data_IF_315254182683
#
_entry.id   IF_315254182683
#
_cell.length_a   1.000
_cell.length_b   1.000
_cell.length_c   1.000
_cell.angle_alpha   90.00
_cell.angle_beta   90.00
_cell.angle_gamma   90.00
#
_symmetry.space_group_name_H-M   'P 1'
#
loop_
_entity.id
_entity.type
_entity.pdbx_description
1 polymer ?
#
# COMPACT_ATOMS: atom_id res chain seq x y z
N UNK A 1 20.99 -20.02 -2.23
CA UNK A 1 21.07 -21.31 -2.65
C UNK A 1 19.86 -22.06 -2.13
N UNK A 2 19.66 -23.69 -3.36
CA UNK A 2 19.10 -24.90 -2.90
C UNK A 2 19.38 -25.21 -1.65
N UNK A 3 19.94 -24.98 -0.63
CA UNK A 3 20.67 -25.38 0.67
C UNK A 3 19.14 -24.53 1.82
N UNK A 4 19.70 -23.26 1.23
CA UNK A 4 18.80 -21.97 2.24
C UNK A 4 17.43 -22.20 1.96
N UNK A 5 16.62 -22.75 0.54
CA UNK A 5 15.29 -22.89 0.26
C UNK A 5 14.89 -23.57 1.29
N UNK A 6 16.10 -25.18 0.97
CA UNK A 6 15.88 -26.18 2.21
C UNK A 6 15.14 -25.61 3.31
N UNK A 7 16.12 -25.44 3.94
CA UNK A 7 16.20 -24.60 5.57
C UNK A 7 14.83 -23.99 5.84
N UNK A 8 14.70 -23.02 4.88
CA UNK A 8 13.22 -21.87 4.66
C UNK A 8 11.90 -22.27 4.68
N UNK A 9 11.94 -23.68 4.11
CA UNK A 9 10.77 -24.49 3.95
C UNK A 9 10.68 -25.87 5.37
N UNK A 10 11.70 -26.35 5.61
CA UNK A 10 12.11 -26.96 7.31
C UNK A 10 11.07 -26.26 7.98
N UNK A 11 11.62 -24.56 8.73
CA UNK A 11 11.25 -23.88 9.32
C UNK A 11 9.86 -23.28 8.99
N UNK A 12 9.31 -23.24 8.04
CA UNK A 12 7.66 -23.01 8.10
C UNK A 12 7.18 -24.09 8.01
N UNK A 13 7.63 -25.72 8.14
CA UNK A 13 7.12 -26.91 8.65
C UNK A 13 6.73 -26.91 9.89
N UNK A 14 8.10 -26.45 10.72
CA UNK A 14 8.27 -26.64 11.78
C UNK A 14 7.47 -25.39 12.69
N UNK A 15 6.16 -24.49 11.89
CA UNK A 15 5.87 -23.82 12.79
C UNK A 15 6.24 -22.69 12.88
N UNK A 16 7.21 -22.24 11.37
CA UNK A 16 7.75 -20.85 11.57
C UNK A 16 7.31 -19.68 11.44
N UNK A 17 7.88 -18.47 11.41
CA UNK A 17 6.87 -17.16 11.89
C UNK A 17 8.09 -16.44 10.96
N UNK A 18 7.83 -15.62 10.07
CA UNK A 18 8.07 -15.37 8.78
C UNK A 18 7.84 -14.10 8.25
N UNK A 19 8.46 -13.11 8.69
CA UNK A 19 8.29 -11.63 7.63
C UNK A 19 8.94 -11.10 6.70
N UNK A 20 7.92 -11.48 4.73
CA UNK A 20 9.24 -11.29 4.06
C UNK A 20 8.50 -9.88 3.34
N UNK A 21 9.85 -9.35 3.27
CA UNK A 21 9.79 -7.83 2.77
C UNK A 21 10.31 -8.25 1.31
N UNK A 22 9.52 -7.91 0.39
CA UNK A 22 9.97 -8.18 -1.23
C UNK A 22 9.96 -7.07 -1.67
N UNK A 23 11.66 -6.98 -2.87
CA UNK A 23 12.05 -5.36 -3.70
C UNK A 23 11.31 -5.45 -5.08
N UNK A 24 10.58 -5.17 -5.52
CA UNK A 24 10.17 -5.30 -7.32
C UNK A 24 11.32 -5.65 -8.04
N UNK A 25 12.50 -4.48 -7.48
CA UNK A 25 13.68 -4.07 -8.58
C UNK A 25 14.94 -5.58 -8.26
N UNK A 26 14.65 -6.58 -7.76
CA UNK A 26 15.27 -7.38 -7.15
C UNK A 26 14.30 -8.87 -8.00
N UNK A 27 15.87 -9.47 -8.31
CA UNK A 27 14.93 -10.83 -8.46
C UNK A 27 15.13 -11.84 -7.78
N UNK A 28 14.31 -12.53 -7.29
CA UNK A 28 13.93 -13.03 -6.27
C UNK A 28 13.51 -14.28 -6.61
N UNK A 29 13.55 -15.10 -7.55
CA UNK A 29 12.48 -16.29 -7.57
C UNK A 29 12.74 -17.22 -7.16
N UNK A 30 13.07 -17.80 -6.26
CA UNK A 30 13.44 -18.65 -5.53
C UNK A 30 12.36 -18.60 -4.17
N UNK A 31 11.96 -16.95 -3.81
CA UNK A 31 11.34 -16.71 -2.47
C UNK A 31 10.37 -16.39 -3.11
N UNK A 32 9.80 -16.00 -4.51
CA UNK A 32 8.72 -16.28 -5.34
C UNK A 32 7.68 -17.09 -5.36
N UNK A 33 8.85 -18.45 -5.53
CA UNK A 33 8.22 -19.72 -5.68
C UNK A 33 7.95 -20.17 -4.79
N UNK A 34 8.56 -20.11 -3.49
CA UNK A 34 8.22 -20.43 -2.16
C UNK A 34 6.65 -19.91 -1.82
N UNK A 35 6.87 -18.48 -1.93
CA UNK A 35 5.71 -17.59 -1.63
C UNK A 35 4.47 -18.22 -2.49
N UNK A 36 4.57 -18.43 -3.61
CA UNK A 36 3.68 -19.16 -4.63
C UNK A 36 2.92 -20.57 -4.16
N UNK A 37 3.76 -21.48 -3.54
CA UNK A 37 3.57 -22.44 -2.92
C UNK A 37 2.35 -21.98 -1.91
N UNK A 38 2.59 -21.30 -1.40
CA UNK A 38 1.75 -20.94 0.01
C UNK A 38 0.38 -20.24 -0.68
N UNK A 39 -0.07 -20.15 -1.94
CA UNK A 39 -1.09 -19.51 -2.75
C UNK A 39 -0.76 -18.39 -2.89
N UNK A 40 0.42 -17.28 -2.75
CA UNK A 40 0.34 -15.71 -2.73
C UNK A 40 1.39 -15.78 -4.08
N UNK A 41 0.93 -15.22 -5.58
CA UNK A 41 1.91 -15.00 -6.59
C UNK A 41 1.99 -13.50 -6.40
N UNK A 42 3.76 -13.53 -6.49
CA UNK A 42 4.54 -12.14 -6.51
C UNK A 42 4.46 -11.97 -8.09
N UNK A 43 3.63 -11.33 -8.61
CA UNK A 43 3.63 -10.54 -9.76
C UNK A 43 4.63 -10.15 -10.29
N UNK A 44 5.36 -10.03 -11.73
CA UNK A 44 6.89 -9.67 -12.33
C UNK A 44 6.12 -7.98 -12.88
N UNK A 45 5.60 -7.18 -11.89
CA UNK A 45 5.12 -5.79 -12.42
C UNK A 45 5.67 -4.97 -11.70
N UNK A 46 5.62 -3.78 -12.15
CA UNK A 46 5.74 -3.11 -10.81
C UNK A 46 4.30 -1.84 -10.99
N UNK A 47 4.10 -1.39 -10.30
CA UNK A 47 2.57 0.08 -9.80
C UNK A 47 3.17 1.24 -10.41
N UNK A 48 2.25 1.25 -11.24
CA UNK A 48 2.45 3.02 -11.45
C UNK A 48 1.62 3.54 -11.66
N UNK A 49 1.74 4.86 -11.68
CA UNK A 49 -0.02 6.01 -11.72
C UNK A 49 0.62 6.93 -12.33
N UNK A 50 -0.50 7.65 -13.36
CA UNK A 50 -0.39 9.20 -13.86
C UNK A 50 -1.03 9.87 -12.72
N UNK A 51 -0.46 10.97 -11.62
CA UNK A 51 -0.99 11.76 -11.07
C UNK A 51 -0.84 13.39 -12.13
N UNK A 52 -2.19 13.94 -11.79
CA UNK A 52 -1.87 15.50 -12.41
C UNK A 52 -1.68 16.47 -11.14
N UNK A 53 -0.43 16.65 -11.90
CA UNK A 53 0.61 17.86 -11.26
C UNK A 53 0.05 19.44 -11.76
N UNK A 54 -0.64 19.41 -12.70
CA UNK A 54 -1.29 20.91 -13.04
C UNK A 54 -2.52 20.58 -14.05
N UNK A 55 -2.31 21.79 -14.74
CA UNK A 55 -4.08 21.64 -15.75
C UNK A 55 -3.83 20.47 -16.63
N UNK A 56 -2.46 20.63 -17.25
CA UNK A 56 -2.34 19.62 -18.25
C UNK A 56 -0.93 18.44 -18.10
N UNK A 57 -0.54 18.68 -17.19
CA UNK A 57 0.89 18.18 -17.11
C UNK A 57 0.49 16.71 -15.89
N UNK A 58 0.43 15.85 -16.62
CA UNK A 58 0.71 14.26 -15.94
C UNK A 58 2.43 14.08 -15.96
N UNK A 59 2.27 13.56 -14.78
CA UNK A 59 3.56 13.37 -13.95
C UNK A 59 2.96 11.51 -13.60
N UNK A 60 4.34 10.92 -14.10
CA UNK A 60 4.30 9.27 -13.78
C UNK A 60 4.89 9.25 -12.68
N UNK A 61 4.29 8.52 -11.35
CA UNK A 61 5.12 8.04 -10.92
C UNK A 61 4.75 6.41 -10.05
N UNK A 62 5.82 6.00 -9.61
CA UNK A 62 6.14 4.54 -9.00
C UNK A 62 5.68 4.36 -7.79
N UNK A 63 5.99 5.35 -6.56
CA UNK A 63 5.24 5.33 -5.92
C UNK A 63 3.66 4.82 -5.22
N UNK A 64 3.95 4.35 -4.64
CA UNK A 64 2.27 3.45 -4.28
C UNK A 64 1.53 4.08 -2.74
N UNK A 65 0.61 5.13 -2.85
CA UNK A 65 -0.42 4.91 -1.79
C UNK A 65 -0.90 3.63 -1.79
N UNK A 66 -1.16 3.40 -0.77
CA UNK A 66 -2.08 1.96 -0.35
C UNK A 66 -2.76 2.37 1.12
N UNK A 67 -3.95 1.53 1.29
CA UNK A 67 -4.33 1.53 2.88
C UNK A 67 -4.52 -0.11 3.26
N UNK A 68 -4.67 -0.01 4.53
CA UNK A 68 -4.70 -1.47 5.35
C UNK A 68 -6.27 -1.88 5.64
N UNK A 69 -6.06 -3.16 4.85
CA UNK A 69 -7.69 -4.00 5.31
C UNK A 69 -7.72 -3.90 6.76
N UNK A 70 -9.11 -3.94 7.54
CA UNK A 70 -9.74 -4.20 8.68
C UNK A 70 -9.76 -5.50 9.00
N UNK A 71 -9.69 -6.68 8.41
CA UNK A 71 -10.35 -7.70 8.20
C UNK A 71 -9.31 -8.72 9.09
N UNK A 72 -8.32 -8.15 9.23
CA UNK A 72 -6.92 -9.09 9.64
C UNK A 72 -6.68 -8.67 11.20
N UNK A 73 -6.22 -8.97 12.10
CA UNK A 73 -5.62 -8.51 13.87
C UNK A 73 -4.18 -8.09 13.52
N UNK A 74 -3.69 -7.93 12.19
CA UNK A 74 -2.72 -7.26 11.76
C UNK A 74 -2.86 -5.91 11.72
N UNK A 75 -4.16 -5.63 10.93
CA UNK A 75 -4.41 -4.43 10.32
C UNK A 75 -5.76 -3.83 11.21
N UNK A 76 -6.14 -4.38 11.85
CA UNK A 76 -7.43 -3.97 12.65
C UNK A 76 -7.31 -2.28 13.16
N UNK A 77 -6.10 -2.10 13.30
CA UNK A 77 -5.50 -0.73 14.46
C UNK A 77 -5.57 0.45 13.10
N UNK A 78 -5.12 0.04 11.83
CA UNK A 78 -4.50 0.31 10.59
C UNK A 78 -5.38 0.44 9.43
N UNK A 79 -7.12 0.27 10.03
CA UNK A 79 -8.23 0.19 9.20
C UNK A 79 -8.01 1.62 8.30
N UNK A 80 -8.33 1.44 7.20
CA UNK A 80 -8.39 2.86 5.94
C UNK A 80 -7.38 3.49 6.41
N UNK A 81 -6.48 3.49 6.84
CA UNK A 81 -5.27 4.51 7.47
C UNK A 81 -4.42 3.79 5.90
N UNK A 82 -4.06 5.24 5.13
CA UNK A 82 -3.21 5.48 3.67
C UNK A 82 -1.64 5.82 4.13
N UNK A 83 -0.85 4.74 3.62
CA UNK A 83 1.04 4.64 3.50
C UNK A 83 1.19 5.16 1.97
N UNK A 84 2.57 5.39 2.37
CA UNK A 84 3.15 5.72 1.02
C UNK A 84 4.42 4.12 1.10
N UNK A 85 4.19 4.32 0.31
CA UNK A 85 5.16 2.73 -0.48
C UNK A 85 6.00 3.34 -1.92
N UNK A 86 7.20 3.63 -1.29
CA UNK A 86 8.39 4.25 -2.02
C UNK A 86 9.11 3.39 -2.98
N UNK A 87 9.90 3.69 -4.09
CA UNK A 87 10.95 3.16 -4.75
C UNK A 87 9.98 1.53 -5.55
N UNK A 88 9.23 2.05 -5.84
CA UNK A 88 8.67 1.00 -6.63
C UNK A 88 8.29 -0.52 -5.85
N UNK A 89 6.98 -1.16 -6.32
CA UNK A 89 5.74 -1.91 -5.78
C UNK A 89 5.32 -2.92 -6.60
N UNK A 90 4.95 -4.34 -6.46
CA UNK A 90 4.58 -5.03 -7.48
C UNK A 90 3.11 -5.38 -6.74
N UNK A 91 2.15 -5.88 -7.83
CA UNK A 91 1.03 -6.89 -7.05
C UNK A 91 1.16 -8.24 -6.64
N UNK A 92 0.40 -8.29 -5.66
CA UNK A 92 0.35 -9.96 -5.45
C UNK A 92 -0.75 -10.07 -5.94
N UNK A 93 -0.94 -12.06 -6.26
CA UNK A 93 -2.37 -12.35 -6.73
C UNK A 93 -2.46 -13.70 -5.49
N UNK A 94 -3.85 -13.33 -4.88
CA UNK A 94 -3.86 -14.09 -3.81
C UNK A 94 -4.96 -15.55 -4.35
N UNK A 95 -4.36 -16.86 -4.47
CA UNK A 95 -4.83 -18.08 -4.57
C UNK A 95 -5.36 -19.10 -3.57
N UNK A 96 -6.42 -18.68 -3.06
CA UNK A 96 -6.72 -19.58 -1.96
C UNK A 96 -7.28 -20.91 -2.37
N UNK A 97 -7.98 -20.97 -3.81
CA UNK A 97 -8.07 -22.32 -3.94
C UNK A 97 -7.00 -23.52 -4.04
N UNK A 98 -5.68 -23.32 -4.54
CA UNK A 98 -4.76 -23.62 -4.19
C UNK A 98 -4.02 -24.20 -3.22
N UNK A 99 -3.85 -23.39 -2.29
CA UNK A 99 -3.87 -23.99 -0.82
C UNK A 99 -4.80 -24.67 0.51
N UNK A 100 -6.21 -25.05 -0.27
CA UNK A 100 -7.28 -25.13 0.41
C UNK A 100 -7.03 -26.13 1.23
N UNK A 101 -6.47 -27.40 0.53
CA UNK A 101 -6.25 -28.63 0.88
C UNK A 101 -5.30 -28.99 2.19
N UNK A 102 -3.95 -28.20 1.92
CA UNK A 102 -3.21 -27.82 2.82
C UNK A 102 -3.67 -26.87 4.49
N UNK A 103 -4.91 -26.81 3.96
CA UNK A 103 -5.55 -25.87 5.58
C UNK A 103 -5.14 -24.46 5.52
N UNK A 104 -4.96 -23.71 4.61
CA UNK A 104 -3.88 -22.83 4.48
C UNK A 104 -5.09 -21.62 4.66
N UNK A 105 -5.02 -20.48 5.62
CA UNK A 105 -5.60 -19.35 5.21
C UNK A 105 -4.73 -18.10 4.47
N UNK A 106 -5.33 -17.57 3.20
CA UNK A 106 -5.14 -16.52 3.03
C UNK A 106 -5.80 -14.81 3.67
N UNK A 107 -4.98 -14.28 3.56
CA UNK A 107 -5.79 -12.96 3.84
C UNK A 107 -4.85 -11.27 3.57
N UNK A 108 -5.42 -11.01 1.76
CA UNK A 108 -5.03 -9.34 1.92
C UNK A 108 -5.17 -8.53 3.31
N UNK A 109 -3.62 -7.65 3.53
CA UNK A 109 -3.36 -6.76 4.30
C UNK A 109 -3.15 -5.34 3.64
N UNK A 110 -2.91 -5.35 2.54
CA UNK A 110 -2.68 -3.67 2.08
C UNK A 110 -3.20 -3.61 0.41
N UNK A 111 -3.93 -2.48 0.02
CA UNK A 111 -4.39 -2.58 -1.41
C UNK A 111 -3.90 -1.34 -1.91
N UNK A 112 -3.47 -1.05 -3.10
CA UNK A 112 -3.29 -0.04 -3.68
C UNK A 112 -4.72 0.51 -3.96
N UNK A 113 -4.27 2.05 -3.99
CA UNK A 113 -5.55 2.72 -4.18
C UNK A 113 -5.95 3.16 -5.33
N UNK A 114 -6.95 3.65 -5.96
CA UNK A 114 -7.47 3.29 -7.29
C UNK A 114 -6.74 3.88 -8.10
N UNK A 115 -6.06 3.36 -9.43
CA UNK A 115 -5.90 4.06 -10.38
C UNK A 115 -4.32 3.39 -10.63
N UNK A 116 -3.77 2.71 -9.83
CA UNK A 116 -2.45 2.43 -9.93
C UNK A 116 -2.65 0.97 -11.02
N UNK A 117 -1.78 0.97 -12.51
CA UNK A 117 -1.43 -0.27 -13.06
C UNK A 117 -0.41 -0.50 -13.02
N UNK A 118 -0.66 -2.01 -13.48
CA UNK A 118 1.18 -2.82 -13.35
C UNK A 118 1.78 -3.11 -14.40
N UNK A 119 2.57 -2.51 -14.62
CA UNK A 119 3.52 -2.55 -15.67
C UNK A 119 4.43 -3.51 -15.90
N UNK A 120 4.57 -4.30 -16.73
CA UNK A 120 5.51 -5.51 -17.07
C UNK A 120 6.57 -5.13 -17.84
N UNK A 121 6.56 -3.91 -18.37
CA UNK A 121 8.10 -3.88 -19.35
C UNK A 121 8.71 -2.69 -18.37
N UNK A 122 9.83 -3.37 -17.92
CA UNK A 122 11.02 -2.96 -16.54
C UNK A 122 11.69 -1.08 -17.40
N UNK A 123 12.26 -1.47 -18.95
CA UNK A 123 12.57 -0.53 -19.58
C UNK A 123 11.93 -0.14 -20.93
N UNK A 124 10.52 0.44 -20.97
CA UNK A 124 9.87 1.07 -21.90
C UNK A 124 9.49 2.53 -21.16
N UNK A 125 10.37 3.10 -21.82
CA UNK A 125 9.99 4.53 -21.06
C UNK A 125 8.93 5.52 -22.13
N UNK A 126 7.86 4.63 -23.13
CA UNK A 126 7.12 5.37 -24.10
C UNK A 126 5.86 5.38 -23.49
N UNK A 127 5.30 7.16 -23.15
CA UNK A 127 4.65 7.22 -22.42
C UNK A 127 2.88 7.32 -23.50
N UNK A 128 3.03 7.33 -24.39
CA UNK A 128 1.96 6.65 -25.05
C UNK A 128 1.49 5.45 -25.13
N UNK A 129 2.38 4.14 -25.06
CA UNK A 129 1.76 3.40 -24.14
C UNK A 129 1.95 2.89 -23.22
N UNK A 130 2.29 3.48 -22.21
CA UNK A 130 2.49 3.85 -20.79
C UNK A 130 0.82 4.38 -20.41
N UNK A 131 0.07 5.43 -21.02
CA UNK A 131 -0.95 5.97 -20.63
C UNK A 131 -1.84 5.05 -21.43
N UNK A 132 -2.17 4.64 -22.51
CA UNK A 132 -2.63 3.56 -22.98
C UNK A 132 -3.23 2.15 -22.05
N UNK A 133 -1.79 1.74 -21.74
CA UNK A 133 -1.80 0.45 -20.56
C UNK A 133 -2.90 1.06 -19.03
N UNK A 134 -2.59 2.19 -19.05
CA UNK A 134 -2.99 2.91 -17.71
C UNK A 134 -4.74 3.04 -18.08
N UNK A 135 -5.14 3.21 -19.48
CA UNK A 135 -6.43 3.83 -19.58
C UNK A 135 -7.44 2.25 -19.57
N UNK A 136 -6.70 0.88 -19.95
CA UNK A 136 -6.69 0.03 -20.15
C UNK A 136 -7.06 -0.97 -18.95
N UNK A 137 -6.13 -0.62 -18.22
CA UNK A 137 -6.22 -1.12 -16.98
C UNK A 137 -7.64 -0.98 -15.76
N UNK A 138 -8.47 -2.13 -15.85
CA UNK A 138 -9.50 -2.23 -15.10
C UNK A 138 -9.28 -1.81 -13.58
N UNK A 139 -9.55 -0.66 -12.89
CA UNK A 139 -9.82 0.11 -11.73
C UNK A 139 -9.87 -0.68 -10.61
N UNK A 140 -9.23 -1.75 -10.71
CA UNK A 140 -9.20 -2.88 -9.54
C UNK A 140 -8.39 -2.56 -8.59
N UNK A 141 -8.18 -2.52 -7.34
CA UNK A 141 -7.48 -2.13 -6.26
C UNK A 141 -6.31 -3.39 -6.20
N UNK A 142 -5.14 -3.35 -6.27
CA UNK A 142 -4.21 -3.99 -6.11
C UNK A 142 -3.87 -4.57 -4.78
N UNK A 143 -3.43 -5.64 -4.52
CA UNK A 143 -3.15 -6.32 -2.97
C UNK A 143 -1.81 -6.33 -3.24
N UNK A 144 -0.85 -5.66 -1.85
CA UNK A 144 0.49 -5.60 -2.17
C UNK A 144 0.83 -6.02 -0.79
N UNK A 145 0.02 -6.27 -0.12
CA UNK A 145 0.45 -7.48 0.97
C UNK A 145 -0.44 -8.26 1.44
N UNK A 146 0.07 -9.38 2.15
CA UNK A 146 -1.08 -10.48 2.61
C UNK A 146 -0.16 -11.15 3.98
N UNK A 147 -1.32 -11.74 4.06
CA UNK A 147 -0.87 -12.92 5.44
C UNK A 147 -0.91 -14.18 4.75
N UNK A 148 -0.43 -15.27 5.94
CA UNK A 148 -0.97 -16.56 4.93
C UNK A 148 -0.84 -17.20 6.55
N UNK A 149 -1.52 -18.17 7.02
CA UNK A 149 -1.60 -19.00 8.66
C UNK A 149 -2.05 -20.19 8.16
N UNK A 150 -1.21 -21.12 8.23
CA UNK A 150 -1.48 -22.82 7.84
C UNK A 150 -1.93 -23.02 9.40
N UNK A 151 -2.73 -23.99 9.26
CA UNK A 151 -2.98 -24.39 10.90
C UNK A 151 -4.09 -24.42 11.29
N UNK A 152 -4.61 -22.44 11.00
CA UNK A 152 -5.37 -22.13 11.98
C UNK A 152 -6.66 -22.46 12.19
N UNK A 153 -6.98 -23.23 12.97
CA UNK A 153 -8.34 -23.43 13.61
C UNK A 153 -8.66 -22.43 14.16
N UNK A 154 -10.02 -22.26 14.19
CA UNK A 154 -10.87 -20.99 15.42
C UNK A 154 -11.15 -21.65 16.98
N UNK A 155 -10.11 -22.56 17.27
CA UNK A 155 -9.68 -23.01 18.67
C UNK A 155 -8.68 -22.41 18.80
N UNK A 156 -8.44 -21.39 20.01
CA UNK A 156 -7.18 -20.79 20.93
C UNK A 156 -5.83 -21.72 21.24
N UNK A 157 -6.69 -22.86 21.51
CA UNK A 157 -4.77 -23.81 21.61
C UNK A 157 -4.45 -24.57 20.13
N UNK A 158 -5.43 -24.32 19.37
CA UNK A 158 -4.28 -24.82 17.38
C UNK A 158 -3.83 -23.71 17.52
N UNK A 159 -3.93 -22.16 17.52
CA UNK A 159 -3.50 -21.20 17.37
C UNK A 159 -1.83 -21.12 17.79
N UNK A 160 -1.10 -21.73 18.87
CA UNK A 160 -0.41 -22.02 19.42
C UNK A 160 0.46 -22.63 18.24
N UNK A 161 0.05 -23.16 17.25
CA UNK A 161 0.73 -24.92 16.47
C UNK A 161 0.81 -24.39 15.08
N UNK A 162 0.48 -23.14 14.70
CA UNK A 162 0.54 -22.46 13.15
C UNK A 162 1.84 -22.14 12.75
N UNK A 163 1.76 -22.12 11.38
CA UNK A 163 2.98 -21.55 10.86
C UNK A 163 2.30 -19.91 10.32
N UNK A 164 3.02 -18.64 10.42
CA UNK A 164 2.38 -17.38 9.92
C UNK A 164 3.18 -16.71 9.42
N UNK A 165 3.19 -16.22 8.28
CA UNK A 165 3.68 -15.64 6.81
C UNK A 165 3.18 -14.33 6.81
N UNK A 166 3.78 -13.27 7.03
CA UNK A 166 3.61 -11.73 6.48
C UNK A 166 4.32 -11.18 5.04
N UNK A 167 3.90 -11.15 3.97
CA UNK A 167 4.68 -10.79 2.78
C UNK A 167 4.07 -9.38 2.43
N UNK A 168 5.07 -8.32 2.27
CA UNK A 168 4.61 -7.14 1.69
C UNK A 168 5.95 -6.99 0.19
N UNK A 169 5.15 -6.81 -0.59
CA UNK A 169 5.77 -6.86 -2.14
C UNK A 169 6.72 -5.16 -1.99
N UNK A 170 7.16 -4.60 -1.41
CA UNK A 170 7.82 -3.42 -1.36
C UNK A 170 8.79 -3.78 0.45
N UNK A 171 10.28 -3.04 0.15
CA UNK A 171 11.02 -3.46 1.34
C UNK A 171 11.20 -2.07 1.21
N UNK A 172 11.26 -1.01 0.50
CA UNK A 172 11.85 0.32 0.79
C UNK A 172 10.90 0.93 1.99
N UNK A 173 9.75 0.92 2.52
CA UNK A 173 8.67 1.35 3.30
C UNK A 173 9.05 1.32 4.93
N UNK A 174 10.13 0.48 4.67
CA UNK A 174 11.04 0.17 6.28
C UNK A 174 12.31 0.64 6.33
N UNK A 175 12.63 1.54 5.21
CA UNK A 175 13.94 2.13 5.36
C UNK A 175 13.81 3.30 6.21
N UNK A 176 14.84 3.82 6.74
CA UNK A 176 15.14 5.25 7.71
C UNK A 176 14.45 6.23 6.83
N UNK A 177 14.86 6.71 5.86
CA UNK A 177 13.80 7.67 5.51
C UNK A 177 12.34 7.80 4.66
N UNK A 178 11.39 6.51 5.06
CA UNK A 178 10.66 6.12 4.87
C UNK A 178 9.92 6.19 6.71
N UNK A 179 10.40 5.19 7.12
CA UNK A 179 9.91 5.58 8.74
C UNK A 179 10.28 6.82 9.37
N UNK A 180 10.92 8.03 9.07
CA UNK A 180 10.98 9.21 9.96
C UNK A 180 9.65 9.88 9.29
N UNK A 181 9.46 9.99 7.62
CA UNK A 181 8.28 10.41 7.00
C UNK A 181 6.65 9.70 7.57
N UNK A 182 6.84 8.63 7.56
CA UNK A 182 5.70 7.73 7.86
C UNK A 182 5.18 6.78 8.97
N UNK A 183 4.76 6.98 10.11
CA UNK A 183 4.78 6.38 10.93
C UNK A 183 3.76 4.91 11.04
N UNK A 184 3.37 5.21 9.67
CA UNK A 184 2.06 4.15 9.86
C UNK A 184 2.93 2.50 8.89
N UNK A 185 4.12 3.05 8.83
CA UNK A 185 4.71 1.82 8.54
C UNK A 185 5.11 0.88 9.94
N UNK A 186 6.19 1.45 10.43
CA UNK A 186 6.07 1.01 11.67
C UNK A 186 5.36 0.43 12.98
N UNK A 187 3.81 0.72 12.42
CA UNK A 187 3.00 0.67 12.89
C UNK A 187 2.71 -0.67 12.55
N UNK A 188 2.40 -0.80 11.16
CA UNK A 188 2.30 -2.15 10.27
C UNK A 188 3.28 -3.50 11.18
N UNK A 189 4.38 -2.89 11.00
CA UNK A 189 5.94 -3.61 11.25
C UNK A 189 5.82 -3.79 12.86
N UNK A 190 5.33 -3.32 13.35
CA UNK A 190 5.00 -3.74 15.19
C UNK A 190 3.53 -4.98 15.08
N UNK A 191 2.46 -4.45 14.08
CA UNK A 191 1.42 -5.77 14.31
C UNK A 191 1.77 -6.74 13.37
N UNK A 192 2.77 -6.70 12.49
CA UNK A 192 2.68 -8.29 12.04
C UNK A 192 3.92 -9.11 12.78
N UNK A 193 4.62 -8.21 13.97
CA UNK A 193 5.77 -8.69 14.16
C UNK A 193 5.25 -9.60 15.70
N UNK A 194 4.14 -8.80 16.40
CA UNK A 194 3.38 -9.17 17.36
C UNK A 194 2.56 -10.31 17.19
N UNK A 195 2.17 -10.34 15.91
CA UNK A 195 0.90 -11.34 15.44
C UNK A 195 1.85 -12.81 14.94
N UNK A 196 2.61 -12.70 14.08
CA UNK A 196 3.84 -13.40 13.97
C UNK A 196 4.28 -14.37 15.36
N UNK A 197 4.27 -13.46 16.28
CA UNK A 197 4.67 -14.33 17.61
C UNK A 197 3.89 -14.76 18.78
N UNK A 198 2.32 -14.61 17.96
CA UNK A 198 1.23 -15.31 18.83
C UNK A 198 1.33 -14.04 19.99
N UNK A 199 1.46 -13.00 19.78
CA UNK A 199 1.51 -12.15 21.36
C UNK A 199 0.14 -11.54 20.78
N UNK A 200 -1.07 -11.99 20.53
CA UNK A 200 -2.54 -11.60 20.49
C UNK A 200 -3.11 -10.71 21.31
N UNK A 201 -2.41 -10.68 22.64
CA UNK A 201 -3.22 -9.84 23.72
C UNK A 201 -2.17 -8.60 23.77
N UNK A 202 -1.08 -8.81 23.16
CA UNK A 202 0.02 -7.39 23.46
C UNK A 202 -0.71 -6.54 22.01
N UNK A 203 -1.60 -7.23 21.34
CA UNK A 203 -1.83 -5.98 20.08
C UNK A 203 -3.20 -5.15 20.59
N UNK A 204 -3.43 -4.97 22.29
CA UNK A 204 -4.33 -4.56 23.00
C UNK A 204 -3.33 -3.48 23.96
N UNK A 205 -4.35 -2.38 23.52
CA UNK A 205 -3.66 -0.95 24.06
C UNK A 205 -2.15 0.05 24.24
N UNK A 206 -1.88 0.91 22.75
CA UNK A 206 -1.61 1.68 22.78
C UNK A 206 -2.32 3.04 22.77
N UNK A 207 -2.44 4.25 23.39
CA UNK A 207 -3.26 5.35 23.54
C UNK A 207 -3.30 5.54 21.90
N UNK A 208 -4.63 6.04 21.28
CA UNK A 208 -4.88 6.57 19.91
C UNK A 208 -4.24 8.24 20.50
N UNK A 209 -2.99 7.88 19.29
CA UNK A 209 -2.34 9.61 19.17
C UNK A 209 -3.52 10.44 18.52
N UNK A 210 -4.10 11.35 18.73
CA UNK A 210 -5.50 11.94 18.02
C UNK A 210 -4.31 12.77 16.77
N UNK A 211 -4.76 11.62 15.60
CA UNK A 211 -4.45 12.02 14.66
C UNK A 211 -4.87 13.72 13.78
N UNK A 212 -3.97 14.38 13.82
CA UNK A 212 -4.17 16.04 12.92
C UNK A 212 -4.85 15.27 12.02
N UNK A 213 -6.20 15.62 12.03
CA UNK A 213 -7.20 15.87 10.70
C UNK A 213 -6.59 16.36 9.53
N UNK A 214 -6.03 15.77 8.81
CA UNK A 214 -5.37 16.44 7.78
C UNK A 214 -7.14 16.44 6.57
N UNK A 215 -7.15 17.56 6.96
CA UNK A 215 -8.25 18.30 5.64
C UNK A 215 -7.61 17.78 4.16
N UNK A 216 -8.83 16.63 3.93
CA UNK A 216 -8.22 15.94 2.57
C UNK A 216 -9.31 16.70 1.53
N UNK A 217 -9.29 18.09 1.14
CA UNK A 217 -10.12 18.37 0.29
C UNK A 217 -11.01 17.51 -0.50
N UNK A 218 -12.34 17.13 -1.17
CA UNK A 218 -12.56 16.72 -2.31
C UNK A 218 -12.29 17.57 -3.56
N UNK A 219 -12.30 16.86 -4.85
CA UNK A 219 -11.64 17.38 -5.86
C UNK A 219 -12.85 18.45 -6.34
N UNK A 220 -14.02 18.49 -5.78
CA UNK A 220 -14.74 19.13 -6.06
C UNK A 220 -14.42 20.72 -5.13
N UNK A 221 -14.05 20.70 -3.65
CA UNK A 221 -13.82 21.61 -2.74
C UNK A 221 -12.63 21.96 -3.52
N UNK A 222 -11.51 21.39 -3.72
CA UNK A 222 -10.34 22.22 -4.71
C UNK A 222 -11.14 22.81 -5.89
N UNK A 223 -12.09 22.29 -6.43
CA UNK A 223 -12.05 23.09 -7.55
C UNK A 223 -13.12 24.53 -6.97
N UNK A 224 -13.68 24.78 -6.14
CA UNK A 224 -14.71 25.46 -6.03
C UNK A 224 -13.42 26.95 -5.08
N UNK A 225 -12.51 26.09 -4.30
CA UNK A 225 -11.47 26.96 -3.58
C UNK A 225 -10.76 27.78 -5.01
N UNK A 226 -10.04 26.78 -5.73
CA UNK A 226 -9.46 27.37 -7.50
C UNK A 226 -10.69 28.45 -7.82
N UNK A 227 -11.83 28.23 -8.07
CA UNK A 227 -11.98 29.60 -8.82
C UNK A 227 -12.80 30.76 -7.60
N UNK A 228 -12.30 30.16 -6.46
CA UNK A 228 -12.93 31.65 -5.40
C UNK A 228 -11.44 32.56 -5.25
N UNK A 229 -10.08 31.54 -5.39
CA UNK A 229 -9.13 32.27 -5.02
C UNK A 229 -8.50 33.05 -6.16
N UNK A 230 -9.17 32.60 -7.73
CA UNK A 230 -8.95 32.99 -9.19
C UNK A 230 -9.98 34.49 -9.61
N UNK A 231 -10.75 34.39 -8.70
CA UNK A 231 -11.87 35.37 -9.05
C UNK A 231 -11.65 36.72 -7.78
N UNK A 232 -11.83 36.17 -7.06
CA UNK A 232 -11.46 36.80 -5.83
C UNK A 232 -10.89 37.80 -5.48
N UNK A 233 -9.47 37.06 -5.16
CA UNK A 233 -8.32 38.01 -5.12
C UNK A 233 -7.89 39.06 -6.14
N UNK A 234 -8.09 38.83 -7.79
CA UNK A 234 -8.15 39.83 -8.41
C UNK A 234 -9.49 41.25 -8.54
N UNK A 235 -10.48 40.43 -8.05
CA UNK A 235 -11.75 41.34 -7.87
C UNK A 235 -11.60 42.09 -6.50
N UNK A 236 -11.02 41.85 -5.53
CA UNK A 236 -10.92 43.14 -4.60
C UNK A 236 -10.20 44.41 -5.04
N UNK A 237 -8.85 44.38 -5.36
CA UNK A 237 -8.14 45.21 -6.05
C UNK A 237 -8.57 45.68 -6.49
N UNK A 238 -9.21 45.21 -7.65
CA UNK A 238 -10.54 46.15 -8.91
C UNK A 238 -11.36 46.92 -8.41
N UNK A 239 -12.14 46.27 -7.77
CA UNK A 239 -12.95 47.08 -6.88
C UNK A 239 -12.66 48.33 -6.13
N UNK A 240 -11.72 48.02 -5.47
CA UNK A 240 -10.92 49.41 -4.72
C UNK A 240 -10.44 50.34 -5.46
N UNK A 241 -9.77 49.93 -6.75
CA UNK A 241 -9.28 50.49 -7.70
C UNK A 241 -10.26 51.71 -8.67
N UNK A 242 -11.69 51.01 -9.06
CA UNK A 242 -12.42 51.48 -9.45
C UNK A 242 -13.18 52.18 -8.97
N UNK A 243 -13.31 51.73 -7.10
CA UNK A 243 -14.05 53.07 -6.09
C UNK A 243 -13.52 54.65 -5.58
N UNK A 244 -11.93 54.26 -5.82
CA UNK A 244 -10.51 55.74 -5.26
C UNK A 244 -10.87 56.39 -7.22
N UNK A 245 -11.11 55.52 -8.26
CA UNK A 245 -11.38 56.34 -9.33
C UNK A 245 -12.57 57.13 -9.18
N UNK A 246 -13.67 56.87 -8.74
CA UNK A 246 -15.03 57.45 -8.58
C UNK A 246 -14.98 58.44 -7.54
N UNK A 247 -14.55 58.53 -6.64
CA UNK A 247 -14.14 59.13 -5.75
C UNK A 247 -12.69 60.21 -6.23
N UNK A 248 -12.35 60.33 -6.94
CA UNK A 248 -11.39 61.37 -7.87
C UNK A 248 -12.34 62.05 -8.79
N UNK A 249 -13.26 61.88 -9.23
CA UNK A 249 -14.24 61.98 -10.86
C UNK A 249 -15.48 62.70 -9.93
N UNK A 250 -15.83 62.79 -8.89
CA UNK A 250 -16.71 63.50 -7.96
C UNK A 250 -16.00 64.15 -7.42
#
# INVERSE_FOLDING_TARGET
>A
SGREMKLLRDFWDKQGRILLLLDPSTQTPKLRGFVNELGIKVNDDRLMVFVRTGIEELAMTRDVQAHFLGDSPITKRLADVRALFFGGTSSLTLEPDRVRAASIRLEPLIQAEKGYFAEKDYNSDDQVKLQTDAKQSNNVPLTIGAAVEKGGSADQRVQLNSSRLVVVSNSTFVQDNAITQDQQGLDFISGSVNWLLSREQLIGIAPKIPKPLTFSLSEEALRRLRWILLVFIPLVPAAIGTMVWWQRRV
#
